data_IF_394405688604
#
_entry.id   IF_394405688604
#
_cell.length_a   1.000
_cell.length_b   1.000
_cell.length_c   1.000
_cell.angle_alpha   90.00
_cell.angle_beta   90.00
_cell.angle_gamma   90.00
#
_symmetry.space_group_name_H-M   'P 1'
#
loop_
_entity.id
_entity.type
_entity.pdbx_description
1 polymer ?
#
# COMPACT_ATOMS: atom_id res chain seq x y z
N UNK A 1 -36.67 -38.80 43.43
CA UNK A 1 -37.13 -37.56 43.48
C UNK A 1 -36.54 -37.11 41.83
N UNK A 2 -36.76 -37.31 41.40
CA UNK A 2 -35.77 -36.25 39.82
C UNK A 2 -37.19 -36.23 39.22
N UNK A 3 -38.10 -34.67 39.21
CA UNK A 3 -38.87 -34.36 38.38
C UNK A 3 -39.03 -33.02 38.18
N UNK A 4 -37.70 -32.05 38.08
CA UNK A 4 -37.91 -30.82 38.05
C UNK A 4 -37.16 -30.26 36.64
N UNK A 5 -36.17 -30.81 35.82
CA UNK A 5 -35.55 -30.83 34.49
C UNK A 5 -36.61 -30.82 33.34
N UNK A 6 -37.55 -31.24 33.46
CA UNK A 6 -38.28 -31.16 32.29
C UNK A 6 -39.66 -30.14 31.82
N UNK A 7 -39.99 -29.26 32.88
CA UNK A 7 -40.25 -28.07 32.58
C UNK A 7 -40.10 -26.79 31.94
N UNK A 8 -39.04 -26.73 31.60
CA UNK A 8 -38.00 -25.36 31.32
C UNK A 8 -38.09 -25.83 29.31
N UNK A 9 -38.67 -26.73 29.01
CA UNK A 9 -38.68 -27.04 27.35
C UNK A 9 -40.29 -26.65 26.67
N UNK A 10 -41.11 -26.49 27.69
CA UNK A 10 -42.20 -26.51 27.27
C UNK A 10 -43.13 -25.62 26.74
N UNK A 11 -42.42 -23.91 26.88
CA UNK A 11 -43.07 -22.45 26.30
C UNK A 11 -42.06 -21.57 25.37
N UNK A 12 -41.15 -22.18 24.86
CA UNK A 12 -40.47 -21.33 23.71
C UNK A 12 -41.42 -21.17 22.60
N UNK A 13 -42.34 -20.19 23.02
CA UNK A 13 -43.44 -19.91 21.51
C UNK A 13 -42.25 -19.82 20.27
N UNK A 14 -42.95 -19.92 18.75
CA UNK A 14 -42.49 -20.23 17.48
C UNK A 14 -42.03 -18.90 17.26
N UNK A 15 -42.36 -17.62 17.68
CA UNK A 15 -42.32 -16.67 17.68
C UNK A 15 -41.08 -15.79 18.86
N UNK A 16 -40.84 -16.54 19.58
CA UNK A 16 -39.99 -16.28 20.90
C UNK A 16 -38.65 -16.85 19.97
N UNK A 17 -38.34 -18.01 19.49
CA UNK A 17 -37.19 -18.50 18.92
C UNK A 17 -36.87 -17.85 17.70
N UNK A 18 -38.01 -17.38 16.70
CA UNK A 18 -37.84 -16.47 15.60
C UNK A 18 -37.56 -14.89 15.88
N UNK A 19 -37.60 -14.37 17.39
CA UNK A 19 -37.22 -13.32 17.31
C UNK A 19 -35.70 -13.79 18.28
N UNK A 20 -35.26 -14.21 19.08
CA UNK A 20 -33.92 -14.60 19.59
C UNK A 20 -33.07 -14.64 18.43
N UNK A 21 -33.37 -15.45 17.17
CA UNK A 21 -32.46 -15.64 16.03
C UNK A 21 -32.46 -14.22 15.33
N UNK A 22 -33.66 -13.08 15.14
CA UNK A 22 -33.55 -11.90 14.93
C UNK A 22 -32.29 -11.25 15.23
N UNK A 23 -32.36 -11.34 17.14
CA UNK A 23 -31.62 -10.65 17.76
C UNK A 23 -30.34 -10.70 17.28
N UNK A 24 -29.98 -12.49 17.73
CA UNK A 24 -28.93 -12.91 17.57
C UNK A 24 -27.84 -12.01 16.38
N UNK A 25 -28.44 -12.51 14.72
CA UNK A 25 -28.40 -12.33 13.75
C UNK A 25 -27.82 -10.58 13.49
N UNK A 26 -28.79 -9.66 13.93
CA UNK A 26 -28.39 -8.34 14.21
C UNK A 26 -26.94 -8.16 15.20
N UNK A 27 -26.87 -8.42 16.20
CA UNK A 27 -25.80 -8.57 16.62
C UNK A 27 -24.62 -9.12 16.78
N UNK A 28 -24.43 -10.10 15.86
CA UNK A 28 -23.51 -10.69 14.91
C UNK A 28 -22.72 -9.68 13.67
N UNK A 29 -24.24 -9.59 13.00
CA UNK A 29 -24.00 -8.42 11.61
C UNK A 29 -23.23 -6.79 12.91
N UNK A 30 -23.58 -6.27 14.07
CA UNK A 30 -23.16 -5.62 14.05
C UNK A 30 -21.71 -5.85 14.92
N UNK A 31 -21.41 -6.66 15.54
CA UNK A 31 -20.23 -7.13 15.95
C UNK A 31 -19.37 -7.24 14.89
N UNK A 32 -19.75 -7.72 13.21
CA UNK A 32 -18.74 -8.09 12.28
C UNK A 32 -18.65 -6.54 11.76
N UNK A 33 -19.77 -5.41 11.49
CA UNK A 33 -19.39 -4.43 11.03
C UNK A 33 -18.30 -3.34 12.16
N UNK A 34 -18.66 -3.50 13.62
CA UNK A 34 -17.29 -2.82 14.48
C UNK A 34 -16.01 -3.52 14.09
N UNK A 35 -16.09 -4.73 13.75
CA UNK A 35 -14.42 -5.46 13.63
C UNK A 35 -14.08 -4.83 12.38
N UNK A 36 -14.86 -4.75 11.39
CA UNK A 36 -14.12 -3.87 10.12
C UNK A 36 -13.79 -2.39 10.06
N UNK A 37 -14.50 -1.85 11.01
CA UNK A 37 -13.97 -0.43 11.07
C UNK A 37 -13.03 0.25 11.64
N UNK A 38 -12.49 -0.99 12.72
CA UNK A 38 -11.43 -1.11 13.48
C UNK A 38 -9.69 -1.09 12.91
N UNK A 39 -10.01 -1.73 11.65
CA UNK A 39 -8.68 -1.92 10.61
C UNK A 39 -8.28 -0.57 10.45
N UNK A 40 -6.67 -0.02 11.01
CA UNK A 40 -6.36 1.64 11.18
C UNK A 40 -5.71 1.31 9.68
N UNK A 41 -6.28 2.68 8.65
CA UNK A 41 -5.60 2.92 7.52
C UNK A 41 -4.54 2.80 7.76
N UNK A 42 -3.20 2.41 7.66
CA UNK A 42 -1.93 2.18 7.90
C UNK A 42 -0.93 2.98 6.93
N UNK A 43 -1.69 3.16 5.60
CA UNK A 43 -0.68 4.47 4.58
C UNK A 43 -2.02 5.56 4.27
N UNK A 44 -1.66 6.49 4.49
CA UNK A 44 -2.01 7.48 4.00
C UNK A 44 -1.32 8.36 3.20
N UNK A 45 -2.51 9.35 1.96
CA UNK A 45 -1.87 10.20 1.33
C UNK A 45 -0.38 9.50 -0.10
N UNK A 46 -0.74 8.42 -0.30
CA UNK A 46 0.11 7.50 -1.21
C UNK A 46 0.13 8.94 -2.19
N UNK A 47 1.23 8.97 -3.06
CA UNK A 47 1.40 9.80 -4.58
C UNK A 47 2.59 9.45 -5.15
N UNK A 48 2.73 9.21 -6.47
CA UNK A 48 3.56 8.59 -7.28
C UNK A 48 3.69 9.77 -8.39
N UNK A 49 4.74 10.29 -8.08
CA UNK A 49 5.07 11.68 -9.35
C UNK A 49 6.53 11.69 -10.16
N UNK A 50 6.62 11.67 -11.12
CA UNK A 50 7.26 11.65 -11.58
C UNK A 50 8.25 13.19 -12.19
N UNK A 51 9.29 13.62 -11.65
CA UNK A 51 10.07 14.57 -11.54
C UNK A 51 10.19 14.90 -13.39
N UNK A 52 10.46 16.26 -13.53
CA UNK A 52 9.97 17.44 -12.79
C UNK A 52 8.10 17.93 -12.95
N UNK A 53 7.95 18.06 -11.75
CA UNK A 53 6.67 18.64 -11.70
C UNK A 53 6.49 20.31 -11.71
N UNK A 54 5.18 20.38 -12.47
CA UNK A 54 5.36 22.33 -12.05
C UNK A 54 4.00 22.17 -11.34
N UNK A 55 3.90 23.34 -10.55
CA UNK A 55 3.00 23.72 -9.42
C UNK A 55 1.74 23.94 -10.65
N UNK A 56 0.35 23.06 -10.70
CA UNK A 56 -0.98 23.43 -11.70
C UNK A 56 -0.84 22.55 -12.60
N UNK A 57 0.44 21.48 -12.90
CA UNK A 57 0.26 20.95 -14.14
C UNK A 57 -0.15 19.29 -13.73
N UNK A 58 -1.06 18.71 -14.38
CA UNK A 58 -1.35 16.98 -14.01
C UNK A 58 -0.53 16.00 -13.45
N UNK A 59 -0.77 15.72 -12.43
CA UNK A 59 0.89 14.02 -11.52
C UNK A 59 0.45 13.30 -12.89
N UNK A 60 1.76 13.48 -13.20
CA UNK A 60 2.07 12.09 -14.02
C UNK A 60 2.74 11.19 -13.73
N UNK A 61 1.68 9.72 -13.10
CA UNK A 61 2.34 8.62 -12.69
C UNK A 61 3.30 7.44 -13.75
N UNK A 62 3.75 7.92 -14.20
CA UNK A 62 4.40 7.32 -15.84
C UNK A 62 5.93 7.98 -15.77
N UNK A 63 7.13 7.27 -16.10
CA UNK A 63 8.12 7.82 -16.18
C UNK A 63 9.21 6.68 -17.08
N UNK A 64 9.90 7.31 -17.20
CA UNK A 64 11.02 6.86 -18.89
C UNK A 64 12.00 7.17 -18.21
N UNK A 65 13.21 6.28 -17.73
CA UNK A 65 14.19 6.31 -17.53
C UNK A 65 15.28 5.63 -18.34
N UNK A 66 15.45 7.35 -19.51
CA UNK A 66 16.21 7.04 -20.67
C UNK A 66 17.56 8.10 -20.77
N UNK A 67 17.71 8.70 -19.02
CA UNK A 67 18.82 9.60 -18.82
C UNK A 67 18.85 10.69 -19.62
N UNK A 68 17.91 11.19 -19.74
CA UNK A 68 17.24 12.96 -20.30
C UNK A 68 17.30 13.57 -19.31
N UNK A 69 17.15 13.27 -17.93
CA UNK A 69 16.85 14.17 -16.97
C UNK A 69 15.11 14.74 -16.51
N UNK A 70 14.35 13.76 -17.66
CA UNK A 70 12.97 14.58 -17.55
C UNK A 70 12.02 13.12 -17.35
N UNK A 71 11.94 13.00 -16.23
CA UNK A 71 10.66 11.46 -15.71
C UNK A 71 11.61 10.17 -15.87
N UNK A 72 12.94 10.29 -15.24
CA UNK A 72 13.64 9.30 -15.59
C UNK A 72 13.76 8.76 -14.08
N UNK A 73 13.01 9.34 -13.09
CA UNK A 73 13.01 8.16 -11.59
C UNK A 73 11.25 8.58 -11.13
N UNK A 74 10.72 8.22 -10.95
CA UNK A 74 9.96 8.22 -10.28
C UNK A 74 9.62 8.52 -8.50
N UNK A 75 9.31 9.52 -7.86
CA UNK A 75 8.87 10.40 -6.78
C UNK A 75 8.53 9.33 -5.92
N UNK A 76 7.89 8.63 -5.01
CA UNK A 76 7.04 7.83 -4.23
C UNK A 76 6.49 8.87 -2.96
N UNK A 77 5.77 9.20 -2.34
CA UNK A 77 5.18 9.65 -1.36
C UNK A 77 4.23 9.54 -0.10
N UNK A 78 4.38 8.45 0.75
CA UNK A 78 3.58 8.38 1.44
C UNK A 78 3.71 8.84 3.50
N UNK A 79 2.27 8.61 3.76
CA UNK A 79 2.58 8.87 5.15
C UNK A 79 2.00 7.35 5.55
N UNK A 80 2.30 7.12 6.70
CA UNK A 80 1.64 6.18 7.50
C UNK A 80 1.44 6.54 8.54
N UNK A 81 0.39 5.97 9.49
CA UNK A 81 -0.76 6.27 10.36
C UNK A 81 -0.48 5.83 12.26
N UNK A 82 0.45 4.91 11.57
CA UNK A 82 0.87 4.60 12.78
C UNK A 82 2.54 4.10 12.85
N UNK A 83 3.38 4.10 13.81
CA UNK A 83 5.02 4.06 14.13
C UNK A 83 5.53 2.66 14.02
N UNK A 84 6.79 2.64 13.15
CA UNK A 84 7.01 0.53 12.97
C UNK A 84 7.99 1.00 11.99
N UNK A 85 9.03 -0.08 12.59
CA UNK A 85 10.01 -0.75 11.38
C UNK A 85 9.30 -1.03 10.03
N UNK A 86 9.30 -0.31 8.97
CA UNK A 86 9.05 -1.12 7.59
C UNK A 86 9.73 -1.46 6.77
N UNK A 87 9.39 -1.75 5.84
CA UNK A 87 9.93 -2.13 4.53
C UNK A 87 8.98 -1.96 3.26
N UNK A 88 9.55 -1.01 2.20
CA UNK A 88 8.96 -0.47 1.50
C UNK A 88 9.87 -1.47 0.11
N UNK A 89 8.46 -1.50 -0.59
CA UNK A 89 9.44 -2.15 -1.83
C UNK A 89 8.02 -1.69 -3.07
N UNK A 90 9.02 -2.24 -4.38
CA UNK A 90 8.35 -1.71 -5.49
C UNK A 90 8.09 -3.37 -6.30
N UNK A 91 6.68 -3.60 -6.37
CA UNK A 91 6.27 -4.91 -6.99
C UNK A 91 5.27 -4.97 -8.19
N UNK A 92 5.37 -6.37 -9.11
CA UNK A 92 5.03 -6.38 -10.26
C UNK A 92 3.05 -6.63 -9.68
N UNK A 93 2.38 -6.79 -10.54
CA UNK A 93 1.09 -7.29 -10.73
C UNK A 93 1.06 -8.92 -10.03
N UNK A 94 0.49 -9.32 -9.12
CA UNK A 94 0.99 -11.28 -8.76
C UNK A 94 2.39 -10.87 -7.96
N UNK A 95 2.45 -9.79 -7.26
CA UNK A 95 3.51 -9.77 -5.72
C UNK A 95 4.57 -10.12 -6.10
N UNK A 96 5.18 -10.12 -6.93
CA UNK A 96 6.83 -10.31 -7.28
C UNK A 96 7.54 -9.08 -7.15
N UNK A 97 8.32 -9.27 -5.65
CA UNK A 97 9.05 -7.94 -5.59
C UNK A 97 10.35 -7.64 -6.78
N UNK A 98 10.50 -6.05 -7.15
CA UNK A 98 11.26 -5.87 -8.27
C UNK A 98 12.39 -4.97 -7.51
N UNK A 99 12.41 -4.51 -6.40
CA UNK A 99 12.83 -3.71 -5.55
C UNK A 99 13.10 -3.06 -4.29
N UNK A 100 13.47 -3.43 -3.80
CA UNK A 100 13.41 -2.95 -2.00
C UNK A 100 13.89 -1.30 -1.91
N UNK A 101 13.22 -0.70 -1.78
CA UNK A 101 13.60 0.75 -1.20
C UNK A 101 14.11 1.32 -0.32
N UNK A 102 13.73 0.83 0.96
CA UNK A 102 13.87 0.49 2.16
C UNK A 102 13.70 -0.58 2.89
N UNK A 103 14.33 -1.19 3.99
CA UNK A 103 14.48 -2.30 4.53
C UNK A 103 14.84 -1.66 6.26
N UNK A 104 14.01 -2.54 6.95
CA UNK A 104 13.69 -2.27 8.31
C UNK A 104 13.99 -0.96 9.02
N UNK A 105 13.39 0.60 8.31
CA UNK A 105 13.40 1.49 8.15
C UNK A 105 12.27 2.15 9.71
N UNK A 106 12.85 2.74 10.24
CA UNK A 106 11.80 3.73 11.14
C UNK A 106 10.99 4.55 10.43
N UNK A 107 9.34 4.20 10.18
CA UNK A 107 8.47 4.75 9.70
C UNK A 107 7.67 5.00 11.06
N UNK A 108 8.00 6.72 10.87
CA UNK A 108 7.38 7.53 12.13
C UNK A 108 5.50 8.18 11.17
N UNK A 109 4.48 7.70 12.11
CA UNK A 109 3.33 8.43 11.75
C UNK A 109 2.70 9.62 11.35
N UNK A 110 2.60 9.84 10.41
CA UNK A 110 2.15 11.44 10.22
C UNK A 110 3.11 12.10 9.65
N UNK A 111 4.11 11.56 9.45
CA UNK A 111 5.51 12.09 8.51
C UNK A 111 5.01 11.22 7.26
N UNK A 112 5.76 12.30 6.27
CA UNK A 112 5.88 12.00 4.64
C UNK A 112 7.14 11.24 4.41
N UNK A 113 6.97 10.45 4.46
CA UNK A 113 8.49 9.44 3.58
C UNK A 113 8.28 9.39 2.26
N UNK A 114 9.99 9.19 1.88
CA UNK A 114 9.72 10.07 -0.11
C UNK A 114 10.72 8.93 -0.39
N UNK A 115 10.74 8.72 -1.38
CA UNK A 115 11.27 7.56 -1.98
C UNK A 115 11.39 7.91 -3.54
N UNK A 116 12.66 7.68 -4.15
CA UNK A 116 13.00 7.81 -5.68
C UNK A 116 13.24 6.32 -6.35
N UNK A 117 12.37 5.96 -7.19
CA UNK A 117 12.80 4.92 -7.98
C UNK A 117 13.49 5.16 -9.47
N UNK A 118 13.68 4.49 -10.43
CA UNK A 118 14.45 4.64 -11.28
C UNK A 118 14.34 3.65 -12.31
N UNK A 119 13.39 2.64 -12.23
CA UNK A 119 12.94 1.89 -12.40
C UNK A 119 14.28 0.73 -12.92
N UNK A 120 14.93 0.53 -11.92
CA UNK A 120 15.96 -0.31 -12.23
C UNK A 120 15.24 -1.70 -11.03
N UNK A 121 15.68 -2.82 -11.20
CA UNK A 121 15.69 -4.02 -10.42
C UNK A 121 16.68 -4.76 -9.46
N UNK A 122 16.24 -4.69 -8.12
CA UNK A 122 17.69 -5.82 -7.74
C UNK A 122 18.87 -6.26 -8.77
N UNK A 123 20.38 -5.55 -8.55
CA UNK A 123 20.66 -6.52 -8.84
C UNK A 123 21.18 -5.45 -10.45
N UNK A 124 21.06 -4.08 -10.66
CA UNK A 124 20.72 -3.13 -11.91
C UNK A 124 20.46 -3.39 -13.16
N UNK A 125 19.63 -4.70 -13.35
CA UNK A 125 19.38 -4.96 -14.42
C UNK A 125 18.15 -3.89 -15.57
N UNK A 126 18.19 -3.84 -16.69
CA UNK A 126 17.62 -2.73 -17.14
C UNK A 126 16.16 -3.00 -17.00
N UNK A 127 15.31 -1.07 -16.95
CA UNK A 127 13.57 -1.65 -16.22
C UNK A 127 13.16 -2.14 -17.64
N UNK A 128 12.00 -3.12 -17.11
CA UNK A 128 11.17 -3.33 -18.12
C UNK A 128 9.77 -2.83 -18.27
N UNK A 129 9.41 -2.16 -19.49
CA UNK A 129 7.92 -2.15 -19.16
C UNK A 129 7.33 -2.32 -18.54
N UNK A 130 6.23 -1.74 -18.11
CA UNK A 130 5.06 -2.31 -16.95
C UNK A 130 4.49 -1.82 -16.32
N UNK A 131 3.48 -2.67 -15.21
CA UNK A 131 2.90 -1.57 -14.20
C UNK A 131 3.42 -2.69 -13.26
N UNK A 132 3.26 -1.57 -11.83
CA UNK A 132 3.85 -1.53 -10.68
C UNK A 132 3.35 -0.91 -9.13
N UNK A 133 3.41 -1.53 -8.40
CA UNK A 133 2.66 -1.31 -7.21
C UNK A 133 3.54 -1.05 -6.15
N UNK A 134 3.19 0.24 -4.94
CA UNK A 134 4.02 -0.07 -3.75
C UNK A 134 3.65 -1.21 -2.48
N UNK A 135 4.53 -1.93 -1.82
CA UNK A 135 4.25 -2.57 -1.27
C UNK A 135 4.90 -2.00 0.16
N UNK A 136 4.29 -2.00 1.07
CA UNK A 136 4.70 -1.25 2.65
C UNK A 136 4.53 -2.61 3.59
N UNK A 137 5.33 -2.97 4.24
CA UNK A 137 5.40 -4.16 5.12
C UNK A 137 5.85 -3.42 6.59
N UNK A 138 4.67 -3.00 7.60
CA UNK A 138 4.82 -2.52 8.50
C UNK A 138 4.37 -3.47 10.07
N UNK A 139 5.61 -4.01 10.74
CA UNK A 139 5.20 -5.12 11.45
C UNK A 139 4.52 -5.97 10.79
N UNK A 140 3.60 -7.04 11.67
CA UNK A 140 2.97 -7.81 10.88
C UNK A 140 2.20 -7.52 9.61
N UNK A 141 1.28 -6.45 9.37
CA UNK A 141 0.94 -6.09 8.37
C UNK A 141 1.65 -5.90 6.92
N UNK A 142 1.02 -6.00 5.93
CA UNK A 142 1.39 -5.87 4.30
C UNK A 142 0.16 -5.29 3.92
N UNK A 143 0.73 -4.26 3.23
CA UNK A 143 -0.02 -3.51 2.51
C UNK A 143 0.38 -3.05 1.17
N UNK A 144 -0.36 -2.92 -0.30
CA UNK A 144 -0.49 -3.00 -1.51
C UNK A 144 -1.21 -1.67 -1.64
N UNK A 145 -0.89 -0.98 -2.34
CA UNK A 145 -1.72 0.58 -2.76
C UNK A 145 -1.83 0.32 -3.55
N UNK A 146 -3.37 0.67 -4.32
CA UNK A 146 -4.61 0.36 -5.16
C UNK A 146 -3.33 1.19 -6.64
N UNK A 147 -2.65 2.93 -5.87
CA UNK A 147 -2.24 3.38 -7.21
C UNK A 147 -1.50 2.30 -7.85
N UNK A 148 -1.15 2.54 -9.07
CA UNK A 148 -0.19 1.99 -10.15
C UNK A 148 1.05 3.04 -10.60
N UNK A 149 1.92 2.53 -10.42
CA UNK A 149 3.54 3.51 -11.47
C UNK A 149 3.39 2.30 -13.18
N UNK A 150 3.64 3.37 -13.51
CA UNK A 150 3.77 3.14 -15.54
C UNK A 150 4.94 3.45 -15.35
N UNK A 151 5.69 2.29 -16.09
CA UNK A 151 7.27 2.46 -16.46
C UNK A 151 7.26 2.34 -18.15
N UNK A 152 7.47 3.25 -18.68
CA UNK A 152 8.07 3.10 -20.07
C UNK A 152 9.40 2.87 -20.69
N UNK A 153 9.55 1.95 -21.22
CA UNK A 153 10.96 1.43 -22.17
C UNK A 153 11.63 2.94 -22.78
N UNK A 154 12.99 3.22 -22.41
CA UNK A 154 13.72 3.67 -22.82
C UNK A 154 13.99 3.95 -24.74
N UNK A 155 13.81 4.48 -25.43
CA UNK A 155 13.87 4.31 -26.68
C UNK A 155 15.77 4.32 -26.91
N UNK A 156 15.61 2.97 -27.69
CA UNK A 156 16.87 2.11 -28.36
C UNK A 156 17.91 3.36 -28.49
N UNK A 157 17.79 4.37 -28.96
CA UNK A 157 18.74 5.61 -29.40
C UNK A 157 18.91 6.78 -27.80
N UNK A 158 18.43 6.79 -26.74
CA UNK A 158 18.21 7.47 -25.25
C UNK A 158 19.86 7.58 -25.09
N UNK A 159 20.36 8.88 -25.90
CA UNK A 159 21.57 8.69 -25.16
C UNK A 159 21.83 9.98 -24.23
N UNK A 160 22.54 9.35 -22.84
CA UNK A 160 22.36 9.87 -21.74
C UNK A 160 23.12 11.20 -21.85
N UNK A 161 22.15 12.05 -22.01
CA UNK A 161 22.72 13.68 -21.60
C UNK A 161 22.50 14.32 -20.37
N UNK A 162 22.30 13.59 -19.27
CA UNK A 162 21.97 14.02 -17.90
C UNK A 162 23.81 13.83 -17.38
N UNK A 163 24.34 15.12 -17.35
CA UNK A 163 25.60 15.09 -16.79
C UNK A 163 24.89 15.45 -14.85
N UNK A 164 24.91 14.13 -14.37
CA UNK A 164 24.80 14.08 -12.75
C UNK A 164 25.89 15.10 -12.21
N UNK A 165 25.34 16.41 -12.26
CA UNK A 165 26.34 17.22 -11.31
C UNK A 165 26.33 16.18 -9.73
N UNK A 166 26.75 15.82 -9.07
CA UNK A 166 27.82 15.11 -8.00
C UNK A 166 26.82 15.81 -6.85
N UNK A 167 25.48 15.99 -6.57
CA UNK A 167 24.99 15.97 -4.87
C UNK A 167 25.59 15.07 -4.10
N UNK A 168 26.12 15.14 -3.23
CA UNK A 168 26.68 14.19 -1.97
C UNK A 168 25.49 14.14 -1.13
N UNK A 169 25.65 13.31 -0.97
CA UNK A 169 24.37 12.60 0.07
C UNK A 169 25.59 12.87 1.40
N UNK A 170 25.36 13.80 2.32
CA UNK A 170 25.60 14.05 3.87
C UNK A 170 24.80 13.36 4.66
N UNK A 171 25.24 12.38 5.22
CA UNK A 171 24.77 11.70 6.16
C UNK A 171 23.66 12.25 7.22
#
# INVERSE_FOLDING_TARGET
MPKRRNELRERLSPAAVVFALLVLATLAAFAYSQRAKREPLVLDRVTFIAPPHRKGTPKVHSFTPNGDCRRDRIRIKFRTTINGRGTVQVIKPGGRVVVTLARDELLKRYTFHVYYWDGRQRGGGTPHRGRYKLRVRLGDRVLVTPGVIRLHPAPKEAKSRCRTSGGGVTP
#
